data_IF_937607922955
#
_entry.id   IF_937607922955
#
_cell.length_a   1.000
_cell.length_b   1.000
_cell.length_c   1.000
_cell.angle_alpha   90.00
_cell.angle_beta   90.00
_cell.angle_gamma   90.00
#
_symmetry.space_group_name_H-M   'P 1'
#
loop_
_entity.id
_entity.type
_entity.pdbx_description
1 polymer ?
#
# COMPACT_ATOMS: atom_id res chain seq x y z
N UNK A 1 -18.57 -11.76 -10.20
CA UNK A 1 -17.97 -13.11 -9.17
C UNK A 1 -16.89 -14.03 -10.34
N UNK A 2 -17.11 -14.82 -11.38
CA UNK A 2 -16.79 -15.12 -12.55
C UNK A 2 -15.37 -14.94 -13.41
N UNK A 3 -15.26 -13.89 -13.46
CA UNK A 3 -13.57 -13.22 -13.69
C UNK A 3 -13.22 -13.26 -12.31
N UNK A 4 -13.08 -12.56 -11.18
CA UNK A 4 -12.55 -12.61 -9.86
C UNK A 4 -11.40 -13.99 -9.99
N UNK A 5 -12.77 -15.12 -10.06
CA UNK A 5 -12.41 -16.59 -9.99
C UNK A 5 -11.21 -16.78 -11.15
N UNK A 6 -11.43 -16.62 -11.89
CA UNK A 6 -10.63 -17.02 -13.02
C UNK A 6 -9.42 -16.09 -13.34
N UNK A 7 -9.10 -14.99 -12.48
CA UNK A 7 -8.12 -14.21 -12.56
C UNK A 7 -7.28 -13.96 -11.43
N UNK A 8 -7.68 -14.14 -10.37
CA UNK A 8 -7.41 -13.86 -9.09
C UNK A 8 -5.93 -14.87 -8.53
N UNK A 9 -6.14 -16.43 -9.07
CA UNK A 9 -5.52 -17.47 -9.14
C UNK A 9 -4.07 -17.48 -10.25
N UNK A 10 -4.36 -16.33 -10.55
CA UNK A 10 -3.01 -15.81 -12.05
C UNK A 10 -2.36 -14.26 -11.62
N UNK A 11 -2.47 -14.32 -10.41
CA UNK A 11 -2.12 -12.82 -9.85
C UNK A 11 -0.53 -13.25 -9.53
N UNK A 12 0.79 -12.77 -10.69
CA UNK A 12 1.73 -13.48 -9.88
C UNK A 12 2.19 -11.99 -9.02
N UNK A 13 2.93 -12.68 -7.70
CA UNK A 13 3.67 -11.87 -7.34
C UNK A 13 4.90 -11.65 -7.01
N UNK A 14 5.46 -10.06 -6.93
CA UNK A 14 6.88 -10.10 -6.90
C UNK A 14 7.38 -8.92 -5.94
N UNK A 15 8.57 -9.00 -4.87
CA UNK A 15 9.12 -8.12 -4.15
C UNK A 15 9.25 -6.79 -4.87
N UNK A 16 9.04 -6.18 -6.50
CA UNK A 16 9.28 -5.03 -6.79
C UNK A 16 7.97 -4.50 -7.77
N UNK A 17 6.99 -5.20 -7.41
CA UNK A 17 5.56 -4.63 -8.31
C UNK A 17 4.43 -3.44 -7.20
N UNK A 18 5.39 -2.95 -6.03
CA UNK A 18 4.37 -1.73 -5.73
C UNK A 18 3.86 -0.63 -6.42
N UNK A 19 4.86 -0.94 -7.61
CA UNK A 19 3.77 0.65 -8.69
C UNK A 19 2.62 -0.14 -9.46
N UNK A 20 3.03 -2.01 -9.89
CA UNK A 20 1.83 -2.83 -10.26
C UNK A 20 0.59 -2.67 -9.29
N UNK A 21 0.90 -2.25 -7.97
CA UNK A 21 -0.51 -2.46 -6.65
C UNK A 21 -0.87 -1.50 -6.75
N UNK A 22 -0.23 -0.16 -6.83
CA UNK A 22 -0.55 1.00 -6.75
C UNK A 22 -1.52 1.79 -8.22
N UNK A 23 -1.17 1.13 -8.82
CA UNK A 23 -2.13 1.07 -10.44
C UNK A 23 -2.98 0.51 -10.25
N UNK A 24 -3.26 -1.01 -9.62
CA UNK A 24 -4.55 -1.42 -9.71
C UNK A 24 -5.33 -1.07 -9.10
N UNK A 25 -5.16 -0.30 -7.91
CA UNK A 25 -6.26 0.61 -6.95
C UNK A 25 -7.12 1.42 -7.32
N UNK A 26 -6.38 2.25 -8.46
CA UNK A 26 -7.10 3.76 -8.92
C UNK A 26 -8.49 3.70 -9.35
N UNK A 27 -8.96 4.46 -9.28
CA UNK A 27 -10.35 4.62 -9.43
C UNK A 27 -10.68 5.92 -11.02
N UNK A 28 -10.90 7.22 -9.98
CA UNK A 28 -10.84 8.56 -10.57
C UNK A 28 -9.52 8.91 -10.32
N UNK A 29 -8.55 8.68 -10.07
CA UNK A 29 -7.43 8.94 -9.76
C UNK A 29 -6.65 9.16 -11.35
N UNK A 30 -5.56 10.36 -11.20
CA UNK A 30 -5.21 11.14 -12.62
C UNK A 30 -3.79 10.10 -12.69
N UNK A 31 -3.50 10.02 -11.65
CA UNK A 31 -1.92 9.46 -11.39
C UNK A 31 -1.57 8.63 -10.14
N UNK A 32 -0.70 7.69 -10.13
CA UNK A 32 -0.66 7.30 -8.54
C UNK A 32 0.30 7.83 -7.50
N UNK A 33 -0.18 7.44 -6.38
CA UNK A 33 0.10 7.92 -5.04
C UNK A 33 1.22 7.01 -4.39
N UNK A 34 2.34 6.91 -4.55
CA UNK A 34 3.13 5.99 -3.91
C UNK A 34 4.66 6.15 -3.38
N UNK A 35 5.43 6.11 -2.30
CA UNK A 35 6.27 6.62 -1.93
C UNK A 35 7.35 5.66 -1.20
N UNK A 36 8.79 5.83 -1.17
CA UNK A 36 9.16 4.52 -0.12
C UNK A 36 10.70 5.58 0.28
N UNK A 37 10.64 5.69 1.88
CA UNK A 37 11.66 6.41 2.25
C UNK A 37 12.34 4.72 3.11
N UNK A 38 13.77 5.36 3.55
CA UNK A 38 14.62 4.44 4.26
C UNK A 38 15.55 5.24 5.14
N UNK A 39 15.56 4.97 6.32
CA UNK A 39 16.29 5.13 7.27
C UNK A 39 17.49 4.41 7.97
N UNK A 40 18.67 4.40 9.15
CA UNK A 40 19.21 4.04 9.48
C UNK A 40 18.75 3.93 10.69
N UNK A 41 18.29 2.70 11.29
CA UNK A 41 18.34 2.42 13.10
C UNK A 41 18.93 1.40 13.59
N UNK A 42 19.51 1.50 14.56
CA UNK A 42 20.44 0.94 15.21
C UNK A 42 22.05 -0.05 14.43
N UNK A 43 22.17 0.68 13.11
CA UNK A 43 22.90 -0.20 12.77
C UNK A 43 22.53 -0.68 11.17
N UNK A 44 21.07 -0.86 11.42
CA UNK A 44 20.24 -1.52 10.17
C UNK A 44 19.49 -0.36 9.76
N UNK A 45 19.51 -0.98 8.28
CA UNK A 45 18.85 0.50 6.80
C UNK A 45 17.04 -0.51 7.18
N UNK A 46 16.35 0.53 7.62
CA UNK A 46 14.75 0.19 7.57
C UNK A 46 13.99 0.69 6.34
N UNK A 47 13.14 0.30 5.46
CA UNK A 47 12.47 1.10 4.48
C UNK A 47 10.94 1.04 4.50
N UNK A 48 10.33 2.03 4.80
CA UNK A 48 8.95 2.09 4.54
C UNK A 48 8.48 2.60 3.50
N UNK A 49 7.53 1.91 2.85
CA UNK A 49 6.65 2.58 2.31
C UNK A 49 4.92 2.48 1.66
N UNK A 50 4.78 3.40 1.60
CA UNK A 50 3.16 3.71 1.29
C UNK A 50 2.68 4.48 0.11
N UNK A 51 1.25 3.58 0.01
CA UNK A 51 0.64 3.90 -1.26
C UNK A 51 -0.99 3.83 -1.06
N UNK A 52 -1.47 5.01 -1.71
CA UNK A 52 -2.80 5.30 -1.36
C UNK A 52 -3.80 5.46 -2.95
N UNK A 53 -4.78 5.46 -2.72
CA UNK A 53 -5.79 5.89 -3.54
C UNK A 53 -6.92 6.78 -2.96
N UNK A 54 -7.76 7.54 -3.80
CA UNK A 54 -8.96 8.71 -3.95
C UNK A 54 -8.48 10.20 -4.23
N UNK A 55 -9.55 10.34 -5.00
CA UNK A 55 -9.53 11.99 -5.83
C UNK A 55 -11.00 12.35 -5.75
N UNK A 56 -11.66 11.21 -5.38
CA UNK A 56 -13.16 12.14 -5.20
C UNK A 56 -13.72 11.54 -4.34
N UNK A 57 -15.28 11.87 -3.99
CA UNK A 57 -15.83 11.25 -2.58
C UNK A 57 -14.85 11.07 -1.40
N UNK A 58 -13.83 12.14 -0.87
CA UNK A 58 -13.10 12.43 -0.15
C UNK A 58 -13.34 13.14 1.37
N UNK A 59 -13.71 12.61 2.29
CA UNK A 59 -14.19 12.97 3.25
C UNK A 59 -13.47 11.91 4.23
N UNK A 60 -12.38 12.41 5.08
CA UNK A 60 -11.89 10.92 6.01
C UNK A 60 -12.64 11.36 7.30
N UNK A 61 -14.04 10.40 7.27
CA UNK A 61 -14.69 9.61 8.43
C UNK A 61 -15.60 9.07 7.71
N UNK A 62 -16.35 9.41 6.20
CA UNK A 62 -17.60 8.93 5.74
C UNK A 62 -17.08 8.59 4.14
N UNK A 63 -16.11 8.53 3.42
CA UNK A 63 -15.33 8.32 2.29
C UNK A 63 -14.57 7.22 1.65
N UNK A 64 -14.54 7.04 0.68
CA UNK A 64 -13.13 5.95 -0.19
C UNK A 64 -11.89 6.50 -0.21
N UNK A 65 -11.33 6.21 0.84
CA UNK A 65 -9.57 6.23 0.81
C UNK A 65 -9.00 5.04 1.11
N UNK A 66 -8.62 4.41 0.24
CA UNK A 66 -7.17 3.37 0.82
C UNK A 66 -6.04 3.80 0.83
N UNK A 67 -5.07 2.94 1.52
CA UNK A 67 -3.90 3.80 2.14
C UNK A 67 -3.42 2.49 2.90
N UNK A 68 -2.41 1.87 2.46
CA UNK A 68 -1.39 0.45 2.78
C UNK A 68 -0.22 1.42 3.22
N UNK A 69 0.65 0.98 3.88
CA UNK A 69 1.65 1.09 4.78
C UNK A 69 2.03 -0.74 4.38
N UNK A 70 3.69 -0.79 4.50
CA UNK A 70 4.69 -1.86 4.06
C UNK A 70 5.47 -1.26 4.46
N UNK A 71 6.98 -1.93 5.55
CA UNK A 71 8.00 -1.69 6.06
C UNK A 71 8.70 -3.14 6.01
N UNK A 72 9.68 -3.17 6.22
CA UNK A 72 10.34 -4.08 6.65
C UNK A 72 11.14 -4.26 8.19
N UNK A 73 10.50 -3.33 9.00
CA UNK A 73 10.79 -3.15 10.60
C UNK A 73 10.38 -3.90 10.53
N UNK A 74 11.19 -5.00 12.12
CA UNK A 74 10.87 -5.76 12.85
C UNK A 74 10.03 -5.47 14.69
N UNK A 75 8.90 -4.91 14.32
CA UNK A 75 7.67 -4.76 15.39
C UNK A 75 6.82 -5.26 15.82
N UNK A 76 6.69 -5.60 17.13
CA UNK A 76 5.01 -6.09 17.63
C UNK A 76 3.89 -5.49 17.15
N UNK A 77 2.84 -6.16 17.21
CA UNK A 77 1.73 -5.82 16.66
C UNK A 77 0.80 -4.97 17.75
N UNK A 78 1.33 -5.18 19.25
CA UNK A 78 0.92 -4.16 20.35
C UNK A 78 1.81 -2.77 19.85
N UNK A 79 2.75 -2.72 19.97
CA UNK A 79 3.54 -1.18 19.61
C UNK A 79 2.98 -0.99 18.32
N UNK A 80 2.81 -1.61 16.67
CA UNK A 80 2.27 -1.41 15.70
C UNK A 80 1.33 -0.53 15.62
N UNK A 81 0.04 -0.94 16.64
CA UNK A 81 -1.32 -0.65 16.81
C UNK A 81 -1.41 0.87 17.81
N UNK A 82 -0.74 0.97 18.77
CA UNK A 82 -0.39 2.14 19.23
C UNK A 82 0.15 3.57 18.27
N UNK A 83 1.00 3.62 17.18
CA UNK A 83 1.29 4.06 16.80
C UNK A 83 0.07 4.84 15.28
#
# INVERSE_FOLDING_TARGET
>A
MALMRKYIPKIELSKNDGPGFARSILTTDKRTKEIAVSFDHEGSEITVAGVAKGSGMIHPNMATMLSFITSDISIDETTLREV
#
